data_IF_354373444121
#
_entry.id   IF_354373444121
#
_cell.length_a   1.000
_cell.length_b   1.000
_cell.length_c   1.000
_cell.angle_alpha   90.00
_cell.angle_beta   90.00
_cell.angle_gamma   90.00
#
_symmetry.space_group_name_H-M   'P 1'
#
loop_
_entity.id
_entity.type
_entity.pdbx_description
1 polymer ?
#
# COMPACT_ATOMS: atom_id res chain seq x y z
N UNK A 1 -28.64 -12.08 -1.21
CA UNK A 1 -27.26 -11.71 -0.60
C UNK A 1 -27.97 -10.08 -0.50
N UNK A 2 -27.86 -9.31 0.83
CA UNK A 2 -27.78 -7.99 0.67
C UNK A 2 -26.16 -7.59 0.88
N UNK A 3 -25.46 -6.68 0.03
CA UNK A 3 -24.41 -5.94 0.66
C UNK A 3 -24.54 -4.43 1.22
N UNK A 4 -23.18 -4.38 2.02
CA UNK A 4 -23.16 -2.69 2.34
C UNK A 4 -23.52 -1.74 1.20
N UNK A 5 -24.22 -0.93 2.05
CA UNK A 5 -24.90 0.65 1.03
C UNK A 5 -23.93 1.11 -0.17
N UNK A 6 -22.54 1.13 0.52
CA UNK A 6 -21.57 1.79 0.02
C UNK A 6 -21.07 0.73 -1.55
N UNK A 7 -21.24 -0.40 -1.57
CA UNK A 7 -21.18 -1.01 -2.61
C UNK A 7 -21.54 -0.42 -3.90
N UNK A 8 -20.76 -0.61 -5.12
CA UNK A 8 -21.75 -0.01 -6.54
C UNK A 8 -21.82 -1.39 -7.13
N UNK A 9 -23.09 -1.47 -8.43
CA UNK A 9 -23.12 -2.34 -9.14
C UNK A 9 -21.44 -2.51 -9.97
N UNK A 10 -20.18 -2.43 -9.99
CA UNK A 10 -19.68 -2.35 -10.83
C UNK A 10 -19.01 -3.65 -10.15
N UNK A 11 -18.58 -4.93 -11.06
CA UNK A 11 -18.13 -6.11 -10.47
C UNK A 11 -16.78 -6.04 -9.97
N UNK A 12 -16.24 -5.54 -9.99
CA UNK A 12 -14.86 -5.16 -9.49
C UNK A 12 -14.86 -4.99 -7.80
N UNK A 13 -15.69 -4.15 -7.63
CA UNK A 13 -16.30 -3.49 -6.58
C UNK A 13 -17.12 -4.64 -5.72
N UNK A 14 -17.80 -4.97 -6.20
CA UNK A 14 -18.76 -6.56 -5.65
C UNK A 14 -17.61 -7.23 -4.97
N UNK A 15 -16.68 -7.39 -6.35
CA UNK A 15 -15.45 -9.04 -5.90
C UNK A 15 -14.56 -8.56 -4.43
N UNK A 16 -14.00 -7.35 -4.63
CA UNK A 16 -13.40 -6.77 -3.48
C UNK A 16 -14.04 -6.30 -2.00
N UNK A 17 -15.37 -6.16 -2.31
CA UNK A 17 -16.13 -6.60 -0.82
C UNK A 17 -15.93 -8.16 -0.54
N UNK A 18 -16.77 -8.80 -1.45
CA UNK A 18 -17.13 -9.85 -0.98
C UNK A 18 -15.96 -10.73 -0.76
N UNK A 19 -14.74 -10.57 -1.49
CA UNK A 19 -13.06 -10.78 -0.66
C UNK A 19 -12.46 -10.45 -0.06
N UNK A 20 -11.99 -9.38 -0.09
CA UNK A 20 -11.46 -8.65 0.30
C UNK A 20 -11.59 -7.58 1.83
N UNK A 21 -12.44 -6.95 1.24
CA UNK A 21 -12.59 -6.08 2.26
C UNK A 21 -13.36 -6.71 3.80
N UNK A 22 -12.95 -6.35 4.95
CA UNK A 22 -13.54 -6.43 6.39
C UNK A 22 -12.34 -8.37 6.36
N UNK A 23 -12.22 -8.63 5.82
CA UNK A 23 -11.12 -10.24 5.84
C UNK A 23 -9.81 -9.72 6.32
N UNK A 24 -9.32 -10.35 7.60
CA UNK A 24 -8.23 -10.25 8.06
C UNK A 24 -6.96 -11.17 7.46
N UNK A 25 -5.87 -9.53 7.33
CA UNK A 25 -5.01 -9.89 6.57
C UNK A 25 -3.51 -9.97 7.70
N UNK A 26 -2.53 -10.49 7.45
CA UNK A 26 -1.77 -10.91 8.49
C UNK A 26 -0.29 -10.62 7.71
N UNK A 27 -0.41 -10.92 6.38
CA UNK A 27 0.71 -10.53 5.65
C UNK A 27 0.84 -9.11 5.64
N UNK A 28 2.47 -8.76 6.20
CA UNK A 28 3.05 -7.28 6.57
C UNK A 28 3.46 -6.64 4.88
N UNK A 29 3.43 -7.04 3.67
CA UNK A 29 3.55 -6.81 2.68
C UNK A 29 1.88 -6.21 1.78
N UNK A 30 1.29 -6.92 1.91
CA UNK A 30 -0.05 -6.80 1.66
C UNK A 30 -0.97 -5.56 2.51
N UNK A 31 -0.57 -5.65 4.01
CA UNK A 31 -0.53 -4.42 5.02
C UNK A 31 -0.46 -2.95 4.25
N UNK A 32 1.10 -3.13 3.78
CA UNK A 32 1.82 -2.12 3.62
C UNK A 32 1.28 -1.67 1.86
N UNK A 33 0.96 -3.01 1.22
CA UNK A 33 -0.22 -2.09 -0.01
C UNK A 33 -0.78 -1.45 0.17
N UNK A 34 -2.07 -2.22 1.08
CA UNK A 34 -3.68 -1.86 1.26
C UNK A 34 -3.31 -0.16 2.08
N UNK A 35 -2.34 0.20 2.68
CA UNK A 35 -2.05 1.01 3.42
C UNK A 35 -1.89 2.69 2.71
N UNK A 36 -0.93 2.29 1.75
CA UNK A 36 -0.56 2.94 0.43
C UNK A 36 -1.83 3.61 -0.22
N UNK A 37 -2.53 2.32 -0.64
CA UNK A 37 -3.57 2.88 -1.54
C UNK A 37 -4.65 3.39 -0.84
N UNK A 38 -5.44 3.49 0.48
CA UNK A 38 -5.96 4.11 1.32
C UNK A 38 -5.26 5.54 1.15
N UNK A 39 -4.11 6.00 1.32
CA UNK A 39 -3.26 7.25 0.76
C UNK A 39 -3.67 7.99 -0.15
N UNK A 40 -3.45 6.89 -1.14
CA UNK A 40 -3.93 7.43 -2.62
C UNK A 40 -5.12 7.97 -3.11
N UNK A 41 -6.06 7.00 -1.93
CA UNK A 41 -7.74 8.10 -2.25
C UNK A 41 -8.10 8.86 -1.61
N UNK A 42 -7.36 9.80 -1.31
CA UNK A 42 -7.16 11.33 -0.08
C UNK A 42 -7.48 12.22 -1.56
N UNK A 43 -9.15 12.72 -1.29
CA UNK A 43 -9.78 13.31 -2.51
C UNK A 43 -10.56 12.48 -3.39
N UNK A 44 -10.65 11.48 -3.54
CA UNK A 44 -10.98 10.71 -4.59
C UNK A 44 -12.35 9.57 -4.07
N UNK A 45 -12.69 8.82 -5.30
CA UNK A 45 -13.23 7.35 -4.85
C UNK A 45 -12.52 6.42 -4.53
N UNK A 46 -12.62 5.38 -3.63
CA UNK A 46 -12.13 4.01 -3.92
C UNK A 46 -12.12 3.45 -5.03
N UNK A 47 -12.61 3.00 -5.48
CA UNK A 47 -13.02 2.60 -7.26
C UNK A 47 -12.30 3.72 -8.07
N UNK A 48 -11.53 4.43 -8.28
CA UNK A 48 -10.76 4.95 -8.84
C UNK A 48 -9.23 4.49 -8.78
N UNK A 49 -9.05 4.19 -7.58
CA UNK A 49 -7.90 3.39 -6.86
C UNK A 49 -7.72 1.95 -6.65
N UNK A 50 -8.76 1.56 -6.70
CA UNK A 50 -9.00 0.20 -6.96
C UNK A 50 -9.22 -0.64 -8.40
N UNK A 51 -9.46 0.14 -9.05
CA UNK A 51 -8.95 0.12 -10.08
C UNK A 51 -7.71 0.36 -11.38
N UNK A 52 -7.15 0.85 -10.60
CA UNK A 52 -5.45 1.61 -11.11
C UNK A 52 -4.70 0.63 -10.20
N UNK A 53 -5.22 -0.23 -9.10
CA UNK A 53 -4.41 -1.10 -8.00
C UNK A 53 -3.48 -2.24 -9.13
N UNK A 54 -3.53 -2.75 -10.37
CA UNK A 54 -2.80 -3.49 -10.73
C UNK A 54 -1.28 -2.35 -11.39
N UNK A 55 -2.09 -1.34 -11.57
CA UNK A 55 -0.93 -0.05 -12.42
C UNK A 55 0.03 0.04 -11.00
N UNK A 56 -0.77 0.41 -9.88
CA UNK A 56 0.45 0.42 -8.98
C UNK A 56 1.23 -0.53 -8.47
N UNK A 57 0.93 -1.76 -8.51
CA UNK A 57 1.62 -3.10 -8.37
C UNK A 57 2.95 -3.03 -9.26
N UNK A 58 2.67 -2.47 -10.57
CA UNK A 58 4.05 -2.41 -11.44
C UNK A 58 4.41 -1.58 -11.58
N UNK A 59 3.93 -0.24 -10.84
CA UNK A 59 4.69 1.03 -10.96
C UNK A 59 5.78 1.01 -9.57
N UNK A 60 5.53 0.10 -8.22
CA UNK A 60 6.06 0.52 -7.11
C UNK A 60 6.08 -1.11 -6.93
N UNK A 61 6.84 -2.13 -7.89
CA UNK A 61 7.46 -3.35 -7.98
C UNK A 61 6.71 -4.18 -6.84
N UNK A 62 5.70 -4.62 -6.97
CA UNK A 62 4.69 -5.03 -6.49
C UNK A 62 4.70 -4.67 -5.18
N UNK A 63 4.95 -3.09 -4.42
CA UNK A 63 5.12 -3.05 -3.37
C UNK A 63 6.00 -4.02 -2.19
N UNK A 64 7.06 -4.13 -2.83
CA UNK A 64 8.08 -4.77 -2.32
C UNK A 64 8.47 -3.10 -1.45
N UNK A 65 9.02 -3.60 -0.73
CA UNK A 65 9.16 -2.27 0.76
C UNK A 65 10.77 -1.60 0.60
N UNK A 66 11.82 -2.26 0.10
CA UNK A 66 12.89 -2.32 -0.35
C UNK A 66 13.11 -1.48 -1.59
N UNK A 67 12.35 -2.33 -2.52
CA UNK A 67 13.12 -1.81 -4.04
C UNK A 67 11.95 -0.40 -3.65
N UNK A 68 10.62 0.06 -3.31
CA UNK A 68 10.27 1.26 -3.01
C UNK A 68 10.80 2.45 -2.56
N UNK A 69 11.46 1.91 -1.25
CA UNK A 69 12.33 2.47 0.04
C UNK A 69 13.61 3.23 -1.07
N UNK A 70 13.96 2.21 -2.05
CA UNK A 70 15.03 2.58 -2.97
C UNK A 70 14.77 3.82 -4.30
N UNK A 71 13.88 4.21 -4.41
CA UNK A 71 13.21 4.51 -5.05
C UNK A 71 14.25 6.37 -5.15
N UNK A 72 14.23 7.25 -6.19
CA UNK A 72 14.60 8.25 -6.13
C UNK A 72 13.70 9.62 -6.70
N UNK A 73 14.43 10.25 -7.36
CA UNK A 73 13.90 11.81 -7.80
C UNK A 73 13.65 11.23 -9.31
N UNK A 74 14.31 10.71 -9.98
CA UNK A 74 13.95 10.20 -11.32
C UNK A 74 12.62 9.59 -11.47
N UNK A 75 12.57 8.25 -10.71
CA UNK A 75 11.41 7.47 -10.42
C UNK A 75 10.44 8.25 -10.42
N UNK A 76 10.63 9.37 -9.55
CA UNK A 76 9.36 10.39 -9.55
C UNK A 76 8.45 10.76 -10.44
N UNK A 77 9.54 11.56 -10.86
CA UNK A 77 9.22 12.72 -12.07
C UNK A 77 8.97 11.46 -13.16
N UNK A 78 9.53 10.09 -13.76
CA UNK A 78 9.04 9.05 -14.20
C UNK A 78 7.67 9.24 -14.02
N UNK A 79 7.07 8.58 -12.94
CA UNK A 79 5.51 8.34 -12.31
C UNK A 79 4.95 9.54 -12.30
N UNK A 80 5.03 10.44 -12.59
CA UNK A 80 4.21 11.54 -12.50
C UNK A 80 3.35 11.86 -13.83
N UNK A 81 4.25 11.03 -14.89
CA UNK A 81 3.75 11.43 -16.15
C UNK A 81 3.03 9.74 -16.34
N UNK A 82 3.10 9.00 -15.31
CA UNK A 82 2.02 7.61 -15.81
C UNK A 82 0.85 7.54 -15.68
N UNK A 83 0.00 8.12 -16.56
CA UNK A 83 -1.20 7.64 -16.77
C UNK A 83 -2.28 6.42 -15.82
N UNK A 84 -1.39 5.60 -15.71
CA UNK A 84 -1.78 4.62 -15.17
C UNK A 84 -2.28 4.55 -13.86
N UNK A 85 -1.22 5.51 -13.14
CA UNK A 85 -1.61 5.60 -11.11
C UNK A 85 -2.29 7.27 -11.06
N UNK A 86 -2.55 7.87 -10.29
CA UNK A 86 -2.62 9.18 -9.97
C UNK A 86 -1.39 10.02 -9.62
N UNK A 87 -1.72 10.80 -10.86
CA UNK A 87 -0.36 11.70 -11.02
C UNK A 87 -0.03 12.72 -9.82
N UNK A 88 0.22 12.24 -8.68
CA UNK A 88 -0.14 13.45 -7.89
C UNK A 88 1.64 13.49 -7.22
N UNK A 89 2.89 13.93 -7.40
CA UNK A 89 4.05 14.28 -7.03
C UNK A 89 4.26 13.63 -5.35
N UNK A 90 2.86 14.56 -4.35
CA UNK A 90 3.37 13.96 -2.96
C UNK A 90 2.43 12.65 -2.86
N UNK A 91 1.52 12.05 -3.29
CA UNK A 91 1.44 10.84 -3.23
C UNK A 91 1.86 9.72 -3.64
N UNK A 92 2.99 9.73 -4.38
CA UNK A 92 3.93 9.41 -4.93
C UNK A 92 4.87 9.19 -3.83
N UNK A 93 5.28 10.20 -3.79
CA UNK A 93 6.41 10.61 -2.57
C UNK A 93 6.64 10.07 -1.19
N UNK A 94 4.74 10.11 -0.64
CA UNK A 94 4.21 9.42 0.36
C UNK A 94 3.93 7.99 0.37
N UNK A 95 3.99 7.51 -0.79
CA UNK A 95 4.63 5.46 -1.20
C UNK A 95 5.87 5.12 -0.39
N UNK A 96 6.69 6.17 -1.46
CA UNK A 96 8.58 5.71 -0.80
C UNK A 96 8.69 5.89 0.61
N UNK A 97 8.14 7.25 1.19
CA UNK A 97 7.91 7.67 2.32
C UNK A 97 7.65 6.46 3.26
N UNK A 98 6.34 5.83 3.12
CA UNK A 98 5.85 4.88 3.72
C UNK A 98 7.06 3.43 3.99
N UNK A 99 7.53 3.34 2.57
CA UNK A 99 8.26 2.47 2.82
C UNK A 99 9.42 2.04 3.40
N UNK A 100 10.11 3.44 3.52
CA UNK A 100 11.31 4.03 3.99
C UNK A 100 10.80 3.84 6.04
N UNK A 101 9.53 4.41 6.09
CA UNK A 101 9.27 3.93 7.58
C UNK A 101 8.81 2.63 7.84
N UNK A 102 8.46 1.39 7.17
CA UNK A 102 7.72 0.08 6.98
C UNK A 102 9.06 -0.50 7.49
N UNK A 103 10.20 -0.10 7.04
CA UNK A 103 11.61 -0.77 7.11
C UNK A 103 12.36 -0.51 8.57
N UNK A 104 12.10 0.87 8.88
CA UNK A 104 12.61 1.25 9.69
C UNK A 104 12.27 1.01 11.06
N UNK A 105 10.83 0.70 10.87
CA UNK A 105 10.26 -0.24 11.72
C UNK A 105 10.20 -1.55 12.28
N UNK A 106 10.30 -2.23 11.22
CA UNK A 106 10.92 -3.49 11.09
C UNK A 106 12.45 -3.63 11.36
N UNK A 107 13.00 -2.83 11.44
CA UNK A 107 14.78 -3.05 12.16
C UNK A 107 14.56 -2.62 13.43
N UNK A 108 13.84 -1.81 14.37
CA UNK A 108 13.08 -1.38 16.07
C UNK A 108 12.77 -2.68 15.90
N UNK A 109 11.83 -2.93 15.72
CA UNK A 109 10.73 -4.67 16.38
C UNK A 109 11.96 -5.56 16.34
N UNK A 110 12.75 -6.07 15.44
CA UNK A 110 13.56 -7.03 15.53
C UNK A 110 14.81 -6.69 16.32
N UNK A 111 15.54 -5.87 16.84
CA UNK A 111 16.17 -5.19 17.40
C UNK A 111 15.51 -5.09 19.02
N UNK A 112 14.19 -4.98 18.96
CA UNK A 112 13.33 -5.31 20.35
C UNK A 112 13.04 -6.22 20.71
N UNK A 113 12.66 -7.45 19.96
CA UNK A 113 12.55 -8.84 20.13
C UNK A 113 13.73 -9.59 20.11
N UNK A 114 15.02 -8.85 19.60
CA UNK A 114 16.22 -9.37 20.35
C UNK A 114 16.63 -8.78 21.63
N UNK A 115 16.37 -7.71 22.10
CA UNK A 115 16.27 -7.09 23.47
C UNK A 115 15.44 -8.13 24.59
N UNK A 116 14.48 -8.74 24.23
CA UNK A 116 13.50 -9.34 25.21
C UNK A 116 14.19 -10.96 24.94
N UNK A 117 15.23 -10.95 25.82
CA UNK A 117 15.47 -12.85 26.18
C UNK A 117 17.01 -13.13 26.12
N UNK A 118 18.03 -11.63 27.20
CA UNK A 118 18.84 -12.29 28.57
C UNK A 118 17.86 -12.32 29.68
N UNK A 119 17.17 -13.11 30.43
CA UNK A 119 17.14 -13.92 31.48
C UNK A 119 17.72 -14.78 30.98
N UNK A 120 19.21 -14.86 31.54
CA UNK A 120 19.49 -16.44 31.77
C UNK A 120 19.45 -16.76 33.07
N UNK A 121 18.18 -17.93 32.97
CA UNK A 121 18.46 -18.94 34.54
C UNK A 121 20.05 -19.39 34.58
#
# INVERSE_FOLDING_TARGET
MQRCGWVSQDPLYIEYHDKEWGVAEKNPRKLFEMICLEGQQAGLSWITVLKKRENYRRAFHQFDPVRVAAMDEEDIERLVLDAGIIRHRGKIQAIIGNARAFLAMEKKWRTFRRFRLVIRR
#
